data_IF_621004187399
#
_entry.id   IF_621004187399
#
_cell.length_a   1.000
_cell.length_b   1.000
_cell.length_c   1.000
_cell.angle_alpha   90.00
_cell.angle_beta   90.00
_cell.angle_gamma   90.00
#
_symmetry.space_group_name_H-M   'P 1'
#
loop_
_entity.id
_entity.type
_entity.pdbx_description
1 polymer ?
#
# COMPACT_ATOMS: atom_id res chain seq x y z
N UNK A 1 -50.74 -6.02 -14.14
CA UNK A 1 -49.37 -6.07 -15.02
C UNK A 1 -48.19 -6.49 -13.78
N UNK A 2 -48.37 -7.84 -12.74
CA UNK A 2 -47.19 -8.58 -11.80
C UNK A 2 -45.81 -8.24 -12.60
N UNK A 3 -44.89 -6.95 -12.03
CA UNK A 3 -43.55 -6.85 -11.98
C UNK A 3 -43.00 -8.17 -11.28
N UNK A 4 -42.55 -9.02 -12.40
CA UNK A 4 -41.64 -9.77 -12.13
C UNK A 4 -40.48 -9.50 -11.33
N UNK A 5 -40.13 -9.36 -10.17
CA UNK A 5 -39.23 -8.74 -9.16
C UNK A 5 -37.84 -9.55 -9.90
N UNK A 6 -36.52 -9.34 -10.60
CA UNK A 6 -35.74 -10.09 -10.74
C UNK A 6 -35.06 -10.72 -9.58
N UNK A 7 -34.60 -11.97 -9.71
CA UNK A 7 -33.84 -12.78 -8.38
C UNK A 7 -32.77 -11.40 -8.25
N UNK A 8 -32.77 -11.20 -6.30
CA UNK A 8 -32.03 -10.47 -5.99
C UNK A 8 -30.63 -10.86 -5.86
N UNK A 9 -30.30 -12.50 -6.23
CA UNK A 9 -29.47 -13.15 -5.93
C UNK A 9 -28.57 -13.51 -6.91
N UNK A 10 -27.25 -13.33 -7.34
CA UNK A 10 -26.87 -13.39 -8.51
C UNK A 10 -26.16 -14.87 -8.26
N UNK A 11 -25.93 -15.49 -9.53
CA UNK A 11 -25.16 -17.21 -9.35
C UNK A 11 -23.84 -16.56 -8.37
N UNK A 12 -23.87 -17.66 -7.79
CA UNK A 12 -22.26 -17.63 -6.83
C UNK A 12 -20.91 -18.24 -8.21
N UNK A 13 -21.56 -18.41 -9.48
CA UNK A 13 -20.31 -18.55 -10.56
C UNK A 13 -20.33 -17.70 -10.96
N UNK A 14 -21.23 -16.62 -11.03
CA UNK A 14 -20.66 -15.53 -11.81
C UNK A 14 -20.24 -14.39 -10.84
N UNK A 15 -20.44 -14.38 -9.61
CA UNK A 15 -19.61 -13.31 -8.83
C UNK A 15 -18.11 -13.79 -9.03
N UNK A 16 -17.59 -15.53 -8.52
CA UNK A 16 -16.50 -15.61 -8.60
C UNK A 16 -15.80 -15.50 -10.00
N UNK A 17 -16.76 -15.31 -11.14
CA UNK A 17 -15.79 -15.27 -12.60
C UNK A 17 -15.72 -13.47 -12.88
N UNK A 18 -16.50 -13.01 -11.80
CA UNK A 18 -16.18 -11.63 -12.06
C UNK A 18 -15.30 -10.66 -10.70
N UNK A 19 -15.02 -11.61 -9.67
CA UNK A 19 -13.86 -11.27 -8.92
C UNK A 19 -12.72 -12.16 -9.56
N UNK A 20 -12.76 -12.94 -10.12
CA UNK A 20 -11.12 -13.67 -11.07
C UNK A 20 -11.00 -12.41 -11.99
N UNK A 21 -11.57 -11.76 -12.67
CA UNK A 21 -11.64 -10.45 -14.13
C UNK A 21 -10.77 -9.58 -13.02
N UNK A 22 -11.40 -9.17 -12.35
CA UNK A 22 -10.97 -7.79 -11.09
C UNK A 22 -9.88 -7.81 -10.47
N UNK A 23 -9.38 -9.35 -10.23
CA UNK A 23 -7.81 -9.85 -9.65
C UNK A 23 -7.08 -10.16 -10.62
N UNK A 24 -7.16 -9.97 -10.99
CA UNK A 24 -6.39 -10.07 -12.93
C UNK A 24 -5.74 -9.00 -13.23
N UNK A 25 -7.02 -8.45 -12.79
CA UNK A 25 -7.08 -6.31 -13.01
C UNK A 25 -6.05 -5.63 -12.19
N UNK A 26 -6.11 -6.35 -11.49
CA UNK A 26 -4.86 -5.59 -10.16
C UNK A 26 -3.58 -5.97 -10.48
N UNK A 27 -3.79 -7.51 -10.39
CA UNK A 27 -2.55 -7.44 -10.57
C UNK A 27 -1.56 -7.56 -11.98
N UNK A 28 -2.07 -7.37 -12.88
CA UNK A 28 -1.57 -6.47 -14.27
C UNK A 28 -1.24 -4.99 -13.57
N UNK A 29 -2.43 -4.05 -12.74
CA UNK A 29 -1.85 -2.87 -12.47
C UNK A 29 -0.59 -2.88 -11.42
N UNK A 30 -0.28 -3.70 -10.83
CA UNK A 30 0.91 -4.22 -9.53
C UNK A 30 1.90 -4.67 -10.37
N UNK A 31 1.93 -5.15 -12.04
CA UNK A 31 3.14 -5.42 -12.73
C UNK A 31 3.11 -4.34 -13.29
N UNK A 32 2.42 -2.95 -13.51
CA UNK A 32 2.57 -1.77 -14.55
C UNK A 32 2.07 -2.05 -16.10
N UNK A 33 1.54 -3.41 -15.93
CA UNK A 33 0.69 -3.89 -17.46
C UNK A 33 -0.72 -3.41 -17.57
N UNK A 34 -0.85 -1.39 -17.16
CA UNK A 34 -2.12 -1.65 -17.16
C UNK A 34 -3.04 -0.78 -18.39
N UNK A 35 -2.01 -0.89 -19.55
CA UNK A 35 -2.47 0.02 -20.80
C UNK A 35 -3.39 -0.31 -21.69
N UNK A 36 -3.79 -2.02 -21.22
CA UNK A 36 -4.88 -2.67 -21.89
C UNK A 36 -6.14 -2.69 -21.42
N UNK A 37 -6.55 -2.10 -19.86
CA UNK A 37 -7.43 -2.76 -19.28
C UNK A 37 -8.56 -1.48 -19.19
N UNK A 38 -9.77 -1.98 -19.14
CA UNK A 38 -10.88 -0.97 -19.31
C UNK A 38 -11.33 -0.55 -17.92
N UNK A 39 -10.57 0.60 -17.16
CA UNK A 39 -11.17 1.20 -15.74
C UNK A 39 -12.41 0.91 -15.90
N UNK A 40 -13.47 1.82 -16.71
CA UNK A 40 -14.76 1.73 -17.01
C UNK A 40 -15.56 0.54 -16.43
N UNK A 41 -15.18 -0.77 -17.20
CA UNK A 41 -15.73 -2.15 -17.26
C UNK A 41 -15.57 -2.45 -15.79
N UNK A 42 -14.17 -2.61 -15.55
CA UNK A 42 -13.98 -2.71 -14.17
C UNK A 42 -14.82 -2.62 -13.16
N UNK A 43 -14.50 -0.58 -13.06
CA UNK A 43 -15.47 -0.15 -11.94
C UNK A 43 -17.13 -1.15 -12.10
N UNK A 44 -17.51 -1.30 -13.40
CA UNK A 44 -18.93 -1.85 -13.22
C UNK A 44 -19.22 -2.92 -13.09
N UNK A 45 -18.16 -3.78 -12.85
CA UNK A 45 -17.97 -5.19 -12.32
C UNK A 45 -17.82 -5.02 -10.88
N UNK A 46 -16.68 -3.98 -10.49
CA UNK A 46 -16.60 -3.79 -9.04
C UNK A 46 -17.97 -3.20 -8.38
N UNK A 47 -18.66 -2.40 -9.02
CA UNK A 47 -20.33 -2.08 -8.57
C UNK A 47 -21.45 -3.15 -8.57
N UNK A 48 -21.15 -4.17 -9.54
CA UNK A 48 -22.35 -4.80 -9.54
C UNK A 48 -22.11 -5.85 -8.40
N UNK A 49 -21.05 -6.47 -8.05
CA UNK A 49 -20.59 -6.89 -6.87
C UNK A 49 -21.32 -6.25 -5.45
N UNK A 50 -20.79 -5.09 -5.49
CA UNK A 50 -21.28 -4.10 -4.06
C UNK A 50 -22.70 -4.21 -4.22
N UNK A 51 -23.20 -4.19 -5.49
CA UNK A 51 -24.81 -3.85 -5.17
C UNK A 51 -25.42 -5.32 -5.00
N UNK A 52 -25.07 -6.44 -5.11
CA UNK A 52 -25.34 -7.46 -5.18
C UNK A 52 -25.10 -7.60 -3.50
N UNK A 53 -24.51 -7.33 -2.54
CA UNK A 53 -23.93 -7.66 -1.58
C UNK A 53 -23.10 -8.45 -1.29
N UNK A 54 -22.12 -8.42 -2.34
CA UNK A 54 -20.67 -9.04 -2.47
C UNK A 54 -19.50 -8.23 -2.03
N UNK A 55 -19.56 -7.26 -1.36
CA UNK A 55 -18.61 -6.03 -0.81
C UNK A 55 -17.84 -6.88 0.01
N UNK A 56 -17.85 -7.84 0.47
CA UNK A 56 -17.47 -8.56 1.65
C UNK A 56 -16.32 -9.67 1.08
N UNK A 57 -16.76 -10.53 -0.06
CA UNK A 57 -16.03 -11.06 -1.25
C UNK A 57 -14.79 -10.25 -1.89
N UNK A 58 -15.31 -9.14 -2.11
CA UNK A 58 -14.52 -8.02 -3.04
C UNK A 58 -13.40 -7.51 -2.06
N UNK A 59 -13.51 -7.46 -0.62
CA UNK A 59 -12.94 -6.22 0.39
C UNK A 59 -11.72 -7.60 0.53
N UNK A 60 -11.82 -8.41 1.12
CA UNK A 60 -11.10 -9.50 1.61
C UNK A 60 -10.45 -9.61 -0.07
N UNK A 61 -10.96 -10.35 -0.82
CA UNK A 61 -9.83 -10.78 -2.09
C UNK A 61 -8.81 -9.55 -2.20
N UNK A 62 -9.42 -7.91 -2.15
CA UNK A 62 -8.50 -7.42 -2.36
C UNK A 62 -7.16 -7.06 -1.60
N UNK A 63 -7.61 -7.48 -0.32
CA UNK A 63 -6.52 -7.62 0.95
C UNK A 63 -6.05 -8.69 0.64
N UNK A 64 -6.01 -9.91 0.21
CA UNK A 64 -4.99 -11.09 0.00
C UNK A 64 -4.61 -10.52 -1.07
N UNK A 65 -4.87 -10.16 -2.33
CA UNK A 65 -4.15 -9.87 -3.78
C UNK A 65 -2.94 -8.96 -3.09
N UNK A 66 -3.30 -7.82 -2.38
CA UNK A 66 -1.93 -6.88 -2.38
C UNK A 66 -1.03 -7.53 -0.99
N UNK A 67 -1.76 -8.26 -0.14
CA UNK A 67 -0.86 -8.58 0.85
C UNK A 67 0.20 -9.65 0.13
N UNK A 68 -0.28 -10.58 -1.08
CA UNK A 68 0.60 -11.46 -1.55
C UNK A 68 1.47 -10.74 -2.21
N UNK A 69 1.44 -9.58 -3.10
CA UNK A 69 2.27 -8.88 -3.97
C UNK A 69 3.45 -8.70 -3.14
N UNK A 70 2.78 -7.62 -2.02
CA UNK A 70 3.67 -7.07 -1.30
C UNK A 70 4.44 -7.95 -0.40
N UNK A 71 4.11 -9.46 -0.07
CA UNK A 71 5.37 -10.03 0.62
C UNK A 71 5.97 -11.00 -0.17
N UNK A 72 5.60 -11.42 -1.69
CA UNK A 72 6.22 -12.12 -2.42
C UNK A 72 7.37 -11.38 -3.70
N UNK A 73 6.73 -10.31 -4.08
CA UNK A 73 7.46 -9.45 -5.18
C UNK A 73 8.07 -8.49 -4.38
N UNK A 74 7.62 -7.70 -3.75
CA UNK A 74 8.11 -6.36 -3.35
C UNK A 74 8.80 -6.30 -2.07
N UNK A 75 8.50 -6.93 -0.97
CA UNK A 75 9.73 -7.21 -0.05
C UNK A 75 11.00 -8.05 -0.08
N UNK A 76 10.31 -8.85 -1.13
CA UNK A 76 11.79 -9.62 -1.73
C UNK A 76 12.90 -8.49 -2.55
N UNK A 77 12.25 -8.14 -3.37
CA UNK A 77 13.24 -6.72 -3.88
C UNK A 77 13.96 -5.88 -3.13
N UNK A 78 13.42 -5.28 -2.37
CA UNK A 78 13.59 -4.72 -0.96
C UNK A 78 14.53 -5.08 -0.02
N UNK A 79 14.48 -6.56 0.19
CA UNK A 79 15.78 -7.21 0.60
C UNK A 79 16.84 -8.01 -0.08
N UNK A 80 16.53 -7.88 -1.39
CA UNK A 80 17.95 -8.59 -2.27
C UNK A 80 18.54 -7.17 -2.41
N UNK A 81 18.22 -5.75 -2.18
CA UNK A 81 18.43 -4.21 -1.78
C UNK A 81 19.10 -3.79 -1.21
N UNK A 82 19.21 -4.66 0.44
CA UNK A 82 19.91 -3.90 1.72
C UNK A 82 21.46 -3.90 1.58
N UNK A 83 21.84 -4.19 0.49
CA UNK A 83 23.40 -4.22 1.00
C UNK A 83 23.83 -3.36 -0.77
N UNK A 84 22.71 -2.80 -1.38
CA UNK A 84 23.36 -2.39 -2.43
C UNK A 84 21.85 -1.17 -2.77
N UNK A 85 21.62 0.12 -3.21
CA UNK A 85 20.66 1.08 -3.33
C UNK A 85 19.50 0.63 -2.71
N UNK A 86 19.43 0.15 -1.06
CA UNK A 86 18.34 0.09 -0.45
C UNK A 86 17.58 1.35 -0.63
N UNK A 87 17.95 2.38 -0.08
CA UNK A 87 16.70 3.86 -0.16
C UNK A 87 16.22 3.68 -1.44
N UNK A 88 16.92 3.76 -2.53
CA UNK A 88 16.50 3.88 -3.80
C UNK A 88 15.09 2.87 -3.97
N UNK A 89 15.57 1.80 -3.68
CA UNK A 89 14.49 1.07 -4.23
C UNK A 89 13.23 0.87 -3.51
N UNK A 90 13.37 0.83 -2.30
CA UNK A 90 12.46 1.16 -1.15
C UNK A 90 11.37 2.65 -1.31
N UNK A 91 12.26 3.66 -1.67
CA UNK A 91 11.46 4.55 -2.51
C UNK A 91 10.46 4.46 -3.86
N UNK A 92 11.03 3.72 -4.39
CA UNK A 92 10.51 3.41 -5.83
C UNK A 92 9.63 2.62 -5.71
N UNK A 93 9.45 1.22 -4.74
CA UNK A 93 8.44 0.39 -4.16
C UNK A 93 7.15 1.00 -3.92
N UNK A 94 7.67 1.87 -2.94
CA UNK A 94 6.50 2.66 -2.20
C UNK A 94 5.88 3.84 -3.23
N UNK A 95 6.58 4.55 -4.28
CA UNK A 95 6.06 5.32 -4.98
C UNK A 95 5.34 4.26 -6.49
N UNK A 96 5.58 3.26 -6.49
CA UNK A 96 4.48 2.14 -7.19
C UNK A 96 3.78 1.95 -7.28
N UNK A 97 3.70 1.49 -5.62
CA UNK A 97 2.37 1.20 -4.75
C UNK A 97 1.27 1.92 -4.39
N UNK A 98 1.79 3.31 -3.88
CA UNK A 98 1.25 4.56 -4.27
C UNK A 98 0.21 4.39 -5.45
N UNK A 99 1.13 4.49 -6.38
CA UNK A 99 0.15 4.48 -8.07
C UNK A 99 -0.87 3.29 -8.33
N UNK A 100 -0.28 2.09 -7.91
CA UNK A 100 -1.10 1.53 -8.04
C UNK A 100 -2.67 1.41 -7.05
N UNK A 101 -2.17 1.70 -5.70
CA UNK A 101 -3.28 1.66 -5.06
C UNK A 101 -4.27 3.01 -5.57
N UNK A 102 -3.90 3.76 -6.00
CA UNK A 102 -4.47 5.14 -6.71
C UNK A 102 -6.15 4.34 -7.98
N UNK A 103 -5.31 3.63 -8.45
CA UNK A 103 -5.78 2.94 -9.43
C UNK A 103 -6.99 2.26 -9.03
N UNK A 104 -6.76 1.46 -8.23
CA UNK A 104 -7.17 0.06 -7.88
C UNK A 104 -8.14 0.69 -6.50
N UNK A 105 -8.01 2.26 -6.00
CA UNK A 105 -9.18 2.67 -5.00
C UNK A 105 -10.33 3.44 -6.60
N UNK A 106 -9.73 3.83 -7.51
CA UNK A 106 -10.55 4.46 -8.50
C UNK A 106 -11.68 3.20 -9.77
N UNK A 107 -10.92 1.56 -9.23
CA UNK A 107 -11.78 1.26 -9.78
C UNK A 107 -12.65 0.63 -8.69
N UNK A 108 -12.65 0.69 -7.85
CA UNK A 108 -12.88 0.39 -6.34
C UNK A 108 -13.67 1.47 -5.94
N UNK A 109 -14.24 2.23 -6.42
CA UNK A 109 -14.60 3.47 -5.56
C UNK A 109 -15.99 3.26 -5.21
N UNK A 110 -16.70 2.34 -5.88
CA UNK A 110 -18.05 1.83 -5.19
C UNK A 110 -18.36 0.95 -3.63
N UNK A 111 -17.50 0.42 -4.03
CA UNK A 111 -17.02 -0.62 -2.75
C UNK A 111 -16.30 1.20 -1.12
N UNK A 112 -15.87 1.51 -1.51
CA UNK A 112 -15.40 2.65 -0.09
C UNK A 112 -16.49 3.36 0.03
N UNK A 113 -17.48 4.15 -1.06
CA UNK A 113 -18.74 4.75 -0.97
C UNK A 113 -19.99 4.00 0.12
N UNK A 114 -20.23 2.70 -0.08
CA UNK A 114 -21.29 1.83 0.11
C UNK A 114 -20.49 0.75 1.25
N UNK A 115 -19.80 -0.52 0.78
CA UNK A 115 -19.59 -1.39 1.90
C UNK A 115 -18.75 -0.80 2.77
N UNK A 116 -17.72 -0.19 2.91
CA UNK A 116 -16.66 0.56 3.60
C UNK A 116 -17.66 1.06 4.63
N UNK A 117 -18.29 2.09 4.59
CA UNK A 117 -19.08 3.09 4.91
C UNK A 117 -20.26 1.81 6.31
N UNK A 118 -20.76 1.08 5.63
CA UNK A 118 -21.59 0.59 6.39
C UNK A 118 -20.68 -0.45 7.74
N UNK A 119 -19.44 -1.31 6.99
CA UNK A 119 -19.02 -1.91 7.85
C UNK A 119 -17.92 -1.51 8.88
N UNK A 120 -17.81 -0.17 8.53
CA UNK A 120 -16.60 0.90 9.44
C UNK A 120 -15.16 -0.09 9.28
N UNK A 121 -14.97 -0.13 7.92
CA UNK A 121 -13.22 -0.39 7.93
C UNK A 121 -13.27 0.23 6.88
N UNK A 122 -11.07 0.11 7.29
CA UNK A 122 -10.84 1.31 5.98
C UNK A 122 -10.46 1.50 4.94
N UNK A 123 -10.87 2.08 3.82
CA UNK A 123 -11.19 2.48 2.83
C UNK A 123 -9.99 1.71 1.54
N UNK A 124 -10.35 1.79 0.45
CA UNK A 124 -9.15 1.00 -0.34
C UNK A 124 -7.72 1.27 -0.37
N UNK A 125 -7.58 2.90 -0.30
CA UNK A 125 -5.91 3.74 0.00
C UNK A 125 -5.35 3.45 1.14
N UNK A 126 -6.20 3.76 2.43
CA UNK A 126 -5.46 3.27 3.62
C UNK A 126 -5.14 1.91 3.59
N UNK A 127 -6.13 0.95 3.69
CA UNK A 127 -5.95 -0.28 3.74
C UNK A 127 -4.25 -0.70 2.93
N UNK A 128 -3.87 -0.43 1.59
CA UNK A 128 -2.88 -0.60 0.73
C UNK A 128 -1.72 0.18 1.80
N UNK A 129 -1.67 1.46 2.33
CA UNK A 129 -0.51 2.27 3.24
C UNK A 129 -0.62 1.50 4.29
N UNK A 130 -1.86 0.60 5.33
CA UNK A 130 -1.51 -0.28 6.16
C UNK A 130 -0.68 -1.59 5.89
N UNK A 131 -0.95 -2.00 4.61
CA UNK A 131 -0.27 -3.51 4.17
C UNK A 131 1.19 -3.04 4.18
N UNK A 132 1.09 -2.13 3.42
CA UNK A 132 2.78 -1.59 2.90
C UNK A 132 3.45 -1.37 4.39
N UNK A 133 3.15 -0.61 4.80
CA UNK A 133 3.72 -0.53 6.56
C UNK A 133 3.87 -2.20 6.89
N UNK A 134 3.06 -3.03 7.04
CA UNK A 134 2.72 -3.98 7.98
C UNK A 134 4.08 -5.23 7.01
N UNK A 135 3.82 -5.26 5.94
CA UNK A 135 4.15 -6.09 5.29
C UNK A 135 5.91 -5.94 5.06
N UNK A 136 5.95 -4.64 4.42
CA UNK A 136 7.37 -4.37 4.02
C UNK A 136 8.01 -3.30 4.71
N UNK A 137 7.45 -2.22 5.39
CA UNK A 137 8.63 -1.74 6.05
C UNK A 137 8.66 -1.67 7.37
N UNK A 138 7.84 -2.68 7.95
CA UNK A 138 8.13 -3.08 9.73
C UNK A 138 8.53 -4.80 9.58
N UNK A 139 8.41 -5.00 8.27
CA UNK A 139 9.54 -6.41 8.23
C UNK A 139 10.78 -6.49 9.11
N UNK A 140 11.05 -7.05 10.07
CA UNK A 140 12.34 -7.03 11.11
C UNK A 140 13.46 -6.49 10.11
N UNK A 141 14.37 -6.65 9.05
CA UNK A 141 15.41 -6.61 8.65
C UNK A 141 15.26 -5.74 7.65
N UNK A 142 14.07 -5.05 7.38
CA UNK A 142 13.90 -3.95 6.37
C UNK A 142 13.90 -2.88 7.23
N UNK A 143 12.37 -2.36 8.61
CA UNK A 143 12.48 -1.66 9.81
C UNK A 143 14.05 -1.42 10.46
N UNK A 144 14.66 -2.42 11.10
CA UNK A 144 16.02 -2.02 11.42
C UNK A 144 17.12 -1.29 9.99
N UNK A 145 17.48 -1.98 9.08
CA UNK A 145 17.95 -1.24 7.84
C UNK A 145 17.81 0.09 7.45
N UNK A 146 16.26 0.24 7.36
CA UNK A 146 15.55 1.43 7.58
C UNK A 146 16.09 2.50 7.86
N UNK A 147 16.10 1.92 9.62
CA UNK A 147 16.30 3.38 10.93
C UNK A 147 17.97 3.12 11.01
N UNK A 148 18.96 2.40 10.19
CA UNK A 148 20.29 2.67 10.83
C UNK A 148 20.65 3.93 9.59
N UNK A 149 20.31 3.31 8.34
CA UNK A 149 20.15 3.90 7.16
C UNK A 149 20.27 5.24 7.05
N UNK A 150 18.80 5.90 8.06
CA UNK A 150 18.83 7.21 7.96
C UNK A 150 19.46 8.00 8.83
N UNK A 151 20.00 7.07 9.90
CA UNK A 151 20.67 8.18 10.66
C UNK A 151 21.61 8.12 10.35
N UNK A 152 22.59 7.34 9.61
CA UNK A 152 23.87 7.15 9.10
C UNK A 152 24.01 8.09 7.94
N UNK A 153 23.38 8.43 7.10
CA UNK A 153 22.96 9.32 6.28
C UNK A 153 23.15 11.10 6.62
N UNK A 154 22.04 11.05 7.78
CA UNK A 154 21.79 12.68 8.54
C UNK A 154 23.43 12.77 9.26
N UNK A 155 23.88 11.66 9.94
CA UNK A 155 25.04 11.44 10.48
C UNK A 155 26.39 12.50 10.21
N UNK A 156 26.35 11.58 8.71
CA UNK A 156 27.01 11.80 7.47
C UNK A 156 27.08 13.83 7.17
N UNK A 157 26.09 13.82 6.95
CA UNK A 157 25.32 15.45 6.17
C UNK A 157 26.12 16.18 7.94
N UNK A 158 25.76 15.49 8.89
CA UNK A 158 26.29 16.67 9.91
C UNK A 158 28.04 16.78 10.08
N UNK A 159 28.41 15.67 9.22
CA UNK A 159 30.20 15.88 9.34
C UNK A 159 30.51 16.53 7.92
N UNK A 160 29.02 17.08 7.11
CA UNK A 160 29.98 17.91 6.12
C UNK A 160 30.19 16.62 4.26
N UNK A 161 29.69 15.26 5.06
CA UNK A 161 29.81 14.64 3.69
C UNK A 161 28.69 14.81 2.99
N UNK A 162 28.66 14.61 1.76
CA UNK A 162 27.57 15.07 0.39
C UNK A 162 26.89 13.56 0.47
N UNK A 163 25.46 13.54 1.21
CA UNK A 163 24.57 12.42 0.89
C UNK A 163 23.33 12.55 -0.22
N UNK A 164 22.99 12.06 -0.57
CA UNK A 164 21.38 11.79 -1.37
C UNK A 164 19.86 12.67 -0.54
N UNK A 165 20.32 13.73 -0.30
CA UNK A 165 18.92 14.65 0.33
C UNK A 165 17.69 13.99 0.17
N UNK A 166 17.63 14.16 -1.10
CA UNK A 166 16.03 13.69 -1.98
C UNK A 166 15.44 12.23 -1.41
N UNK A 167 16.38 11.04 -0.96
CA UNK A 167 16.35 9.79 -1.22
C UNK A 167 15.60 9.87 0.37
N UNK A 168 16.64 10.55 1.61
CA UNK A 168 16.06 10.42 2.80
C UNK A 168 15.31 11.44 3.04
N UNK A 169 14.84 12.46 2.81
CA UNK A 169 13.13 12.98 2.41
C UNK A 169 12.30 12.48 2.08
N UNK A 170 12.05 11.68 1.32
CA UNK A 170 11.23 10.87 0.61
C UNK A 170 10.87 9.92 1.43
N UNK A 171 11.84 9.22 2.05
CA UNK A 171 11.97 8.16 2.83
C UNK A 171 11.01 8.60 4.47
N UNK A 172 11.51 9.56 4.60
CA UNK A 172 10.70 10.64 5.99
C UNK A 172 9.52 10.67 5.58
N UNK A 173 8.99 11.37 4.27
CA UNK A 173 7.80 11.12 4.17
C UNK A 173 6.94 10.01 4.15
N UNK A 174 7.61 9.27 3.16
CA UNK A 174 6.47 7.20 3.25
C UNK A 174 6.47 7.31 4.93
N UNK A 175 7.40 7.21 5.85
CA UNK A 175 6.74 7.21 7.00
C UNK A 175 5.79 7.85 7.57
N UNK A 176 5.56 9.57 7.77
CA UNK A 176 4.80 10.24 7.55
C UNK A 176 3.51 9.96 7.66
N UNK A 177 3.54 9.50 5.85
CA UNK A 177 1.95 8.74 5.13
C UNK A 177 1.59 7.84 5.66
N UNK A 178 2.55 6.64 5.85
CA UNK A 178 1.97 5.22 6.68
C UNK A 178 1.22 5.22 7.88
N UNK A 179 1.69 6.76 8.52
CA UNK A 179 0.99 7.11 9.98
C UNK A 179 -0.54 7.38 9.55
N UNK A 180 -1.02 8.10 8.49
CA UNK A 180 -2.43 8.04 8.03
C UNK A 180 -2.86 9.22 8.37
N UNK A 181 -3.76 9.54 9.36
CA UNK A 181 -3.94 10.46 10.19
C UNK A 181 -3.02 11.18 11.31
N UNK A 182 -2.05 10.69 11.48
CA UNK A 182 -0.96 11.19 12.50
C UNK A 182 0.09 11.03 11.84
N UNK A 183 1.36 11.09 12.94
CA UNK A 183 2.41 11.13 12.80
C UNK A 183 3.61 10.12 13.35
N UNK A 184 2.83 9.14 13.94
CA UNK A 184 2.94 7.86 15.40
C UNK A 184 3.92 7.25 14.22
N UNK A 185 3.79 6.08 12.81
CA UNK A 185 4.92 5.59 12.47
C UNK A 185 6.22 6.37 12.37
N UNK A 186 6.12 7.54 11.83
CA UNK A 186 7.27 8.45 11.75
C UNK A 186 8.02 8.35 13.11
N UNK A 187 7.56 8.84 14.35
CA UNK A 187 7.89 8.75 15.74
C UNK A 187 8.58 7.51 15.96
N UNK A 188 7.64 6.63 16.11
CA UNK A 188 8.23 5.12 16.43
C UNK A 188 8.99 4.71 15.81
N UNK A 189 8.97 4.44 14.32
CA UNK A 189 10.32 3.87 13.99
C UNK A 189 11.25 4.48 13.38
N UNK A 190 11.34 6.07 13.78
CA UNK A 190 13.13 6.53 13.38
C UNK A 190 12.67 7.32 14.26
N UNK A 191 11.77 8.34 14.25
CA UNK A 191 12.32 9.71 15.01
C UNK A 191 12.80 9.64 16.34
N UNK A 192 12.04 8.69 17.30
CA UNK A 192 12.37 8.43 18.80
C UNK A 192 14.04 8.15 18.88
N UNK A 193 14.38 6.99 18.20
CA UNK A 193 15.71 6.68 18.08
C UNK A 193 16.48 7.99 17.48
N UNK A 194 16.16 8.88 16.42
CA UNK A 194 17.12 9.88 16.38
C UNK A 194 17.33 10.82 17.18
N UNK A 195 16.29 11.38 18.25
CA UNK A 195 16.68 12.47 19.31
C UNK A 195 17.50 11.53 20.09
N UNK A 196 17.41 10.19 20.88
CA UNK A 196 18.38 9.49 21.53
C UNK A 196 19.62 10.05 21.02
N UNK A 197 19.56 9.38 19.86
CA UNK A 197 21.30 9.63 19.21
C UNK A 197 22.22 11.21 19.35
N UNK A 198 20.93 11.79 19.04
CA UNK A 198 21.37 13.48 18.91
C UNK A 198 21.34 13.99 20.22
N UNK A 199 20.74 13.54 21.48
CA UNK A 199 21.15 14.54 22.65
C UNK A 199 22.49 13.76 22.93
N UNK A 200 22.57 12.03 22.68
CA UNK A 200 23.97 11.43 23.19
C UNK A 200 25.45 12.29 23.11
N UNK A 201 25.07 12.81 21.59
CA UNK A 201 26.21 13.32 20.48
C UNK A 201 26.41 14.82 20.79
N UNK A 202 25.78 15.77 21.33
CA UNK A 202 25.40 16.96 21.81
C UNK A 202 26.01 17.24 23.34
N UNK A 203 25.89 15.77 24.30
CA UNK A 203 26.09 16.13 26.04
C UNK A 203 27.64 15.52 25.72
N UNK A 204 28.74 15.80 24.77
CA UNK A 204 29.97 15.27 24.77
C UNK A 204 30.68 16.52 24.11
#
# INVERSE_FOLDING_TARGET
MRIRAFPMTMDEKYVENIWILLKDAIQEIQRKNNSGLSFEELYRNAYTMVLHKHGERLYNGLKEVVTAHLESKVRADVLASLNNNFLHTLNMAWSDHQTSMVMIRDILMYMDRVYVQQNNCENVYNLGLMLFRDKVVRYGSISSHLRQTLLDKIMKERRGEVIDRLAVKNACQMLMMLGIDSRRVYEEDFESEFLKVISITFNK
#
